data_IF_993207550321
#
_entry.id   IF_993207550321
#
_cell.length_a   1.000
_cell.length_b   1.000
_cell.length_c   1.000
_cell.angle_alpha   90.00
_cell.angle_beta   90.00
_cell.angle_gamma   90.00
#
_symmetry.space_group_name_H-M   'P 1'
#
loop_
_entity.id
_entity.type
_entity.pdbx_description
1 polymer ?
#
# COMPACT_ATOMS: atom_id res chain seq x y z
N UNK A 1 16.00 -13.06 -8.92
CA UNK A 1 17.04 -13.07 -7.91
C UNK A 1 15.99 -13.01 -6.19
N UNK A 2 16.17 -13.59 -5.53
CA UNK A 2 15.14 -13.36 -4.30
C UNK A 2 15.76 -12.07 -3.63
N UNK A 3 14.92 -10.99 -3.41
CA UNK A 3 15.37 -9.84 -2.57
C UNK A 3 16.01 -10.35 -1.17
N UNK A 4 17.03 -9.13 -0.78
CA UNK A 4 18.32 -9.48 0.49
C UNK A 4 17.26 -9.83 1.95
N UNK A 5 16.86 -11.09 2.63
CA UNK A 5 16.39 -11.12 3.68
C UNK A 5 16.58 -9.98 4.51
N UNK A 6 15.53 -8.91 5.06
CA UNK A 6 15.23 -8.03 6.04
C UNK A 6 16.41 -7.42 6.96
N UNK A 7 16.30 -9.01 7.51
CA UNK A 7 18.00 -9.26 8.20
C UNK A 7 18.98 -8.79 7.89
N UNK A 8 19.45 -8.49 6.67
CA UNK A 8 20.25 -7.93 5.94
C UNK A 8 20.81 -6.41 6.21
N UNK A 9 19.66 -5.91 6.81
CA UNK A 9 19.70 -4.66 7.07
C UNK A 9 19.92 -4.53 8.43
N UNK A 10 20.13 -4.95 9.48
CA UNK A 10 20.02 -5.04 11.01
C UNK A 10 20.95 -4.19 11.24
N UNK A 11 21.92 -4.57 10.95
CA UNK A 11 23.04 -3.60 11.67
C UNK A 11 23.12 -2.12 11.17
N UNK A 12 22.95 -1.94 9.73
CA UNK A 12 22.72 -0.51 9.60
C UNK A 12 21.61 0.26 10.14
N UNK A 13 20.40 -0.85 10.25
CA UNK A 13 18.78 -0.32 10.96
C UNK A 13 19.32 -0.45 12.86
N UNK A 14 20.04 -1.05 13.22
CA UNK A 14 20.29 -0.81 14.69
C UNK A 14 21.21 0.63 14.77
N UNK A 15 22.13 0.51 13.78
CA UNK A 15 23.15 2.06 13.60
C UNK A 15 22.09 3.32 13.10
N UNK A 16 21.28 2.98 13.12
CA UNK A 16 20.08 4.32 12.86
C UNK A 16 19.65 4.56 13.72
N UNK A 17 18.89 3.60 14.75
CA UNK A 17 18.15 3.62 15.73
C UNK A 17 18.52 3.59 16.72
N UNK A 18 19.48 3.69 16.95
CA UNK A 18 20.81 4.21 18.36
C UNK A 18 20.55 5.56 18.21
N UNK A 19 20.86 6.28 17.09
CA UNK A 19 21.39 7.40 16.67
C UNK A 19 19.63 8.33 16.83
N UNK A 20 18.83 7.61 16.50
CA UNK A 20 17.07 8.89 16.97
C UNK A 20 17.31 8.82 18.43
N UNK A 21 16.06 9.83 18.52
CA UNK A 21 15.32 10.41 20.01
C UNK A 21 14.35 9.51 19.62
N UNK A 22 13.61 9.85 20.60
CA UNK A 22 12.00 8.86 21.06
C UNK A 22 11.27 9.65 19.76
N UNK A 23 11.18 11.22 19.56
CA UNK A 23 10.13 11.72 18.55
C UNK A 23 10.42 11.55 17.11
N UNK A 24 11.75 11.25 16.70
CA UNK A 24 12.28 10.71 15.41
C UNK A 24 11.58 9.23 15.44
N UNK A 25 11.79 8.10 16.52
CA UNK A 25 11.42 6.64 16.38
C UNK A 25 9.69 6.98 16.19
N UNK A 26 8.72 7.84 17.45
CA UNK A 26 7.75 7.62 16.98
C UNK A 26 7.01 8.33 15.59
N UNK A 27 7.79 9.30 15.35
CA UNK A 27 7.48 10.05 13.77
C UNK A 27 7.89 9.00 12.44
N UNK A 28 8.38 8.31 12.69
CA UNK A 28 8.78 6.94 11.68
C UNK A 28 7.71 5.91 11.90
N UNK A 29 7.13 5.62 13.12
CA UNK A 29 5.94 5.51 12.93
C UNK A 29 4.60 6.15 12.29
N UNK A 30 4.72 7.28 12.06
CA UNK A 30 3.55 7.80 11.66
C UNK A 30 3.63 8.63 10.75
N UNK A 31 2.48 7.73 9.67
CA UNK A 31 1.88 8.24 8.11
C UNK A 31 0.69 9.02 8.28
N UNK A 32 0.83 10.24 7.95
CA UNK A 32 -0.03 11.30 7.27
C UNK A 32 -0.90 11.21 6.01
N UNK A 33 -1.78 11.61 5.87
CA UNK A 33 -2.70 11.93 4.10
C UNK A 33 -1.65 13.28 3.71
N UNK A 34 -1.97 13.25 2.37
CA UNK A 34 -1.07 14.53 1.75
C UNK A 34 -2.33 15.97 1.84
N UNK A 35 -3.22 15.68 2.12
CA UNK A 35 -4.24 16.54 3.00
C UNK A 35 -3.75 17.59 3.64
N UNK A 36 -2.63 16.98 4.68
CA UNK A 36 -2.18 17.69 6.19
C UNK A 36 -1.02 18.69 5.54
N UNK A 37 -0.52 18.82 4.32
CA UNK A 37 0.84 19.03 3.69
C UNK A 37 0.39 20.07 2.39
N UNK A 38 -0.75 19.99 2.01
CA UNK A 38 -1.43 21.28 0.79
C UNK A 38 -2.06 22.48 1.44
N UNK A 39 -1.62 23.45 0.69
CA UNK A 39 -2.78 24.82 0.83
C UNK A 39 -3.95 24.77 1.33
N UNK A 40 -4.88 23.64 0.14
CA UNK A 40 -6.66 23.41 0.21
C UNK A 40 -6.23 22.19 -0.07
N UNK A 41 -6.55 21.01 0.17
CA UNK A 41 -7.07 20.03 -0.62
C UNK A 41 -8.27 19.52 -1.46
N UNK A 42 -9.46 20.63 -1.31
CA UNK A 42 -10.22 20.42 -1.91
C UNK A 42 -10.13 21.26 -3.57
N UNK A 43 -9.15 22.07 -3.84
CA UNK A 43 -8.54 22.12 -5.31
C UNK A 43 -8.64 21.34 -6.23
N UNK A 44 -8.96 21.81 -7.35
CA UNK A 44 -8.93 21.05 -8.49
C UNK A 44 -7.46 20.01 -8.15
N UNK A 45 -7.72 18.93 -8.99
CA UNK A 45 -6.19 18.36 -8.63
C UNK A 45 -4.69 18.82 -9.48
N UNK A 46 -5.18 19.58 -10.51
CA UNK A 46 -3.97 20.35 -11.61
C UNK A 46 -3.64 21.70 -10.88
N UNK A 47 -4.47 22.32 -9.30
CA UNK A 47 -4.05 23.21 -8.66
C UNK A 47 -3.45 22.89 -7.25
N UNK A 48 -3.41 21.66 -6.82
CA UNK A 48 -2.81 20.92 -5.56
C UNK A 48 -1.47 21.99 -5.89
N UNK A 49 -1.01 22.23 -4.46
CA UNK A 49 -0.20 22.93 -4.17
C UNK A 49 0.65 22.50 -2.90
N UNK A 50 1.83 21.98 -2.56
CA UNK A 50 2.19 21.91 -1.36
C UNK A 50 2.51 23.22 -0.85
N UNK A 51 2.34 23.46 0.34
CA UNK A 51 2.27 24.08 1.19
C UNK A 51 4.04 24.22 2.41
N UNK A 52 4.95 25.07 2.21
CA UNK A 52 6.28 24.87 2.82
C UNK A 52 6.26 24.97 4.11
N UNK A 53 5.09 25.31 5.10
CA UNK A 53 4.95 25.67 6.26
C UNK A 53 4.56 24.46 6.93
N UNK A 54 3.78 23.90 6.65
CA UNK A 54 2.90 22.78 6.95
C UNK A 54 3.74 21.23 6.69
N UNK A 55 4.27 21.51 5.24
CA UNK A 55 5.42 20.75 5.02
C UNK A 55 6.92 20.29 6.15
N UNK A 56 7.30 21.58 6.21
CA UNK A 56 8.52 21.71 7.52
C UNK A 56 8.05 21.40 8.77
N UNK A 57 6.85 22.11 8.80
CA UNK A 57 6.06 21.16 10.52
C UNK A 57 6.08 19.89 10.36
N UNK A 58 5.14 19.18 9.99
CA UNK A 58 5.12 17.62 9.29
C UNK A 58 6.55 17.00 9.53
N UNK A 59 7.49 17.19 8.49
CA UNK A 59 8.74 16.60 8.57
C UNK A 59 9.74 17.20 9.73
N UNK A 60 9.88 18.14 10.19
CA UNK A 60 11.21 18.58 10.89
C UNK A 60 10.55 19.01 12.33
N UNK A 61 9.06 19.03 12.86
CA UNK A 61 8.80 19.65 14.17
C UNK A 61 8.17 18.45 14.42
N UNK A 62 7.09 17.12 13.71
CA UNK A 62 7.03 16.46 14.01
C UNK A 62 7.40 14.66 13.61
N UNK A 63 8.77 14.90 12.83
CA UNK A 63 9.13 13.24 12.18
C UNK A 63 9.05 12.83 11.39
N UNK A 64 7.55 13.12 11.07
CA UNK A 64 6.82 12.02 9.92
C UNK A 64 7.65 11.03 9.38
N UNK A 65 7.38 9.77 9.41
CA UNK A 65 7.82 8.78 8.53
C UNK A 65 7.58 8.20 6.90
N UNK A 66 5.95 8.98 6.58
CA UNK A 66 5.94 8.57 6.17
C UNK A 66 4.51 9.31 5.76
N UNK A 67 3.82 9.69 4.21
CA UNK A 67 2.99 10.52 3.52
C UNK A 67 2.06 9.34 2.50
N UNK A 68 0.75 9.49 2.47
CA UNK A 68 0.32 8.94 1.29
C UNK A 68 -1.07 9.39 0.94
N UNK A 69 -1.65 9.14 -0.43
CA UNK A 69 -2.83 9.32 -0.92
C UNK A 69 -2.97 10.70 -2.31
N UNK A 70 -3.45 10.82 -2.77
CA UNK A 70 -4.19 11.98 -3.70
C UNK A 70 -4.54 13.04 -2.90
N UNK A 71 -4.66 14.33 -2.89
CA UNK A 71 -5.79 15.18 -2.25
C UNK A 71 -7.55 14.76 -2.63
N UNK A 72 -8.23 15.13 -2.11
CA UNK A 72 -9.57 15.33 -2.74
C UNK A 72 -10.33 15.10 -4.01
N UNK A 73 -9.12 15.82 -5.00
CA UNK A 73 -9.78 16.09 -6.47
C UNK A 73 -9.15 15.16 -7.57
N UNK A 74 -8.56 13.51 -6.85
CA UNK A 74 -8.49 12.81 -8.05
C UNK A 74 -7.19 12.96 -8.88
N UNK A 75 -6.86 12.30 -9.68
CA UNK A 75 -5.90 12.09 -10.29
C UNK A 75 -4.56 13.24 -10.80
N UNK A 76 -3.13 12.94 -10.32
CA UNK A 76 -2.37 13.99 -10.97
C UNK A 76 -1.76 13.79 -12.19
N UNK A 77 -0.83 14.86 -12.84
CA UNK A 77 -0.45 14.76 -13.53
C UNK A 77 1.83 13.95 -13.53
N UNK A 78 1.83 13.28 -13.82
CA UNK A 78 3.12 13.14 -14.14
C UNK A 78 4.28 14.41 -12.89
N UNK A 79 4.05 14.78 -14.19
CA UNK A 79 5.38 15.88 -13.48
C UNK A 79 4.67 16.68 -12.08
N UNK A 80 3.40 16.29 -11.97
CA UNK A 80 3.06 17.11 -10.88
C UNK A 80 3.09 16.05 -9.79
N UNK A 81 3.10 15.18 -9.65
CA UNK A 81 3.63 14.09 -8.59
C UNK A 81 5.41 14.12 -8.75
N UNK A 82 6.28 14.06 -9.81
CA UNK A 82 7.82 14.37 -9.39
C UNK A 82 7.46 15.69 -8.62
N UNK A 83 7.31 16.80 -8.90
CA UNK A 83 7.51 17.94 -8.26
C UNK A 83 6.81 17.69 -6.88
N UNK A 84 6.10 16.92 -6.52
CA UNK A 84 5.76 16.81 -5.36
C UNK A 84 6.38 16.08 -4.28
N UNK A 85 6.98 15.00 -4.63
CA UNK A 85 7.81 14.24 -4.25
C UNK A 85 9.35 15.02 -4.28
N UNK A 86 9.45 15.58 -4.82
CA UNK A 86 11.33 16.19 -4.67
C UNK A 86 10.95 17.03 -3.40
N UNK A 87 10.03 18.35 -3.67
CA UNK A 87 9.97 18.67 -2.42
C UNK A 87 10.00 18.31 -1.19
N UNK A 88 9.05 17.20 -0.90
CA UNK A 88 8.76 16.25 0.58
C UNK A 88 10.25 15.54 0.80
N UNK A 89 10.97 15.28 -0.44
CA UNK A 89 12.09 14.59 -0.04
C UNK A 89 13.70 15.95 0.12
N UNK A 90 13.53 16.65 -0.66
CA UNK A 90 13.97 17.79 -0.61
C UNK A 90 14.08 18.63 1.07
N UNK A 91 12.81 18.36 1.60
CA UNK A 91 12.75 18.62 3.06
C UNK A 91 13.12 18.03 3.80
N UNK A 92 12.46 16.81 3.86
CA UNK A 92 13.63 15.24 4.53
C UNK A 92 14.75 15.72 4.66
N UNK A 93 15.77 15.80 3.62
CA UNK A 93 16.93 15.89 3.66
C UNK A 93 17.54 16.99 4.67
N UNK A 94 16.69 18.25 5.21
CA UNK A 94 17.61 18.86 5.84
C UNK A 94 17.73 18.52 6.88
N UNK A 95 16.78 17.45 7.89
CA UNK A 95 16.28 16.84 9.07
C UNK A 95 17.90 16.07 9.42
N UNK A 96 17.57 15.93 10.79
CA UNK A 96 18.94 16.18 11.55
C UNK A 96 19.84 14.52 10.77
N UNK A 97 18.95 13.51 10.27
CA UNK A 97 19.46 11.91 10.38
C UNK A 97 18.70 11.93 8.87
N UNK A 98 18.57 12.81 8.37
CA UNK A 98 18.21 12.89 6.47
C UNK A 98 17.19 11.81 6.02
N UNK A 99 16.41 10.67 6.80
CA UNK A 99 15.79 10.02 6.62
C UNK A 99 14.52 10.44 5.34
N UNK A 100 15.26 9.66 4.50
CA UNK A 100 13.26 9.65 3.18
C UNK A 100 11.88 9.40 3.71
N UNK A 101 11.13 10.30 3.31
CA UNK A 101 9.91 9.77 3.43
C UNK A 101 9.61 8.93 2.63
N UNK A 102 8.85 7.54 3.49
CA UNK A 102 7.85 6.73 2.48
C UNK A 102 6.99 7.22 1.85
N UNK A 103 6.52 7.53 0.52
CA UNK A 103 5.58 7.56 -0.16
C UNK A 103 4.16 6.36 -0.38
N UNK A 104 3.16 6.51 0.12
CA UNK A 104 2.26 5.37 -0.26
C UNK A 104 0.83 5.63 -1.11
N UNK A 105 0.98 4.75 -1.59
CA UNK A 105 -0.57 4.80 -2.70
C UNK A 105 -1.22 3.88 -3.16
N UNK A 106 -2.76 4.04 -3.44
CA UNK A 106 -3.37 2.92 -3.57
C UNK A 106 -3.15 3.08 -5.07
N UNK A 107 -2.61 2.29 -5.98
CA UNK A 107 -2.13 1.99 -7.26
C UNK A 107 -3.22 0.22 -7.60
N UNK A 108 -4.32 0.65 -7.68
CA UNK A 108 -4.80 -0.79 -7.48
C UNK A 108 -5.61 -1.60 -8.70
N UNK A 109 -5.28 -0.91 -9.89
CA UNK A 109 -5.54 -2.07 -11.00
C UNK A 109 -4.89 -1.01 -11.97
N UNK A 110 -3.48 -0.71 -11.87
CA UNK A 110 -2.99 0.26 -12.60
C UNK A 110 -2.92 1.30 -11.82
N UNK A 111 -1.97 2.18 -12.37
CA UNK A 111 -1.30 3.35 -11.67
C UNK A 111 -2.51 4.73 -11.58
N UNK A 112 -3.77 4.39 -10.83
CA UNK A 112 -5.03 4.96 -11.43
C UNK A 112 -4.95 6.26 -10.59
N UNK A 113 -4.16 6.86 -9.73
CA UNK A 113 -4.08 8.01 -9.22
C UNK A 113 -2.73 8.68 -10.19
N UNK A 114 -2.24 8.31 -10.93
CA UNK A 114 -1.53 9.09 -12.05
C UNK A 114 -2.35 9.25 -13.53
N UNK A 115 -2.21 10.47 -13.81
CA UNK A 115 -2.58 10.73 -15.46
C UNK A 115 -2.11 10.02 -16.58
N UNK A 116 -3.27 9.85 -17.42
CA UNK A 116 -2.74 8.86 -18.36
C UNK A 116 -1.76 7.12 -18.72
N UNK A 117 -2.05 7.20 -16.98
CA UNK A 117 -1.18 5.84 -16.76
C UNK A 117 -2.50 4.55 -17.21
N UNK A 118 -1.94 2.99 -17.67
CA UNK A 118 -2.72 2.46 -18.20
C UNK A 118 -3.20 1.76 -17.09
N UNK A 119 -4.92 1.63 -16.89
CA UNK A 119 -5.92 1.14 -16.49
C UNK A 119 -6.17 -0.06 -16.63
N UNK A 120 -5.76 -0.95 -16.01
CA UNK A 120 -6.56 -2.76 -16.08
C UNK A 120 -7.75 -2.64 -15.60
N UNK A 121 -8.66 -4.29 -15.86
CA UNK A 121 -9.91 -4.71 -15.10
C UNK A 121 -9.33 -4.34 -13.84
N UNK A 122 -10.36 -4.38 -12.77
CA UNK A 122 -10.64 -4.18 -11.80
C UNK A 122 -9.77 -6.24 -10.90
N UNK A 123 -9.20 -6.24 -9.95
CA UNK A 123 -8.66 -7.81 -9.80
C UNK A 123 -9.88 -8.91 -9.68
N UNK A 124 -11.09 -8.53 -9.68
CA UNK A 124 -12.48 -9.44 -10.09
C UNK A 124 -12.28 -10.10 -11.35
N UNK A 125 -12.06 -8.94 -12.09
CA UNK A 125 -12.04 -9.52 -13.63
C UNK A 125 -10.70 -9.96 -14.05
N UNK A 126 -9.86 -9.54 -13.71
CA UNK A 126 -7.95 -10.32 -14.14
C UNK A 126 -8.13 -11.53 -13.88
N UNK A 127 -8.81 -11.78 -12.13
CA UNK A 127 -8.67 -13.42 -11.65
C UNK A 127 -10.12 -14.48 -12.56
N UNK A 128 -10.77 -13.65 -13.36
CA UNK A 128 -11.74 -14.59 -14.25
C UNK A 128 -11.31 -14.85 -15.90
N UNK A 129 -9.63 -13.83 -15.81
CA UNK A 129 -8.53 -15.47 -16.85
C UNK A 129 -7.83 -16.15 -16.51
N UNK A 130 -7.98 -16.41 -15.24
CA UNK A 130 -7.05 -17.91 -14.69
C UNK A 130 -5.63 -17.68 -15.17
N UNK A 131 -5.07 -16.50 -15.60
CA UNK A 131 -3.82 -15.74 -15.81
C UNK A 131 -2.64 -15.16 -14.95
N UNK A 132 -2.26 -16.34 -14.24
CA UNK A 132 -1.00 -15.81 -13.20
C UNK A 132 -0.01 -15.07 -13.47
N UNK A 133 0.32 -15.56 -15.11
CA UNK A 133 1.35 -14.61 -16.17
C UNK A 133 0.99 -13.18 -16.31
N UNK A 134 -0.53 -13.45 -16.47
CA UNK A 134 -0.78 -11.82 -17.20
C UNK A 134 -1.07 -10.57 -15.38
N UNK A 135 -1.44 -11.78 -14.49
CA UNK A 135 -1.29 -10.77 -12.93
C UNK A 135 -0.06 -10.30 -12.78
N UNK A 136 0.93 -11.17 -13.17
CA UNK A 136 2.47 -10.26 -12.76
C UNK A 136 2.98 -9.17 -13.71
N UNK A 137 2.52 -9.13 -14.40
CA UNK A 137 2.92 -8.42 -16.26
C UNK A 137 1.87 -6.90 -15.94
N UNK A 138 0.89 -6.86 -15.06
CA UNK A 138 -0.04 -6.04 -15.30
C UNK A 138 0.98 -5.49 -13.42
N UNK A 139 0.77 -6.45 -12.50
CA UNK A 139 1.31 -5.71 -11.44
C UNK A 139 2.77 -5.00 -11.92
N UNK A 140 3.96 -5.47 -12.76
CA UNK A 140 4.91 -4.66 -13.13
C UNK A 140 4.60 -3.48 -13.85
N UNK A 141 3.62 -3.64 -15.27
CA UNK A 141 3.46 -2.55 -15.28
C UNK A 141 3.01 -1.03 -14.32
N UNK A 142 1.89 -1.61 -13.38
CA UNK A 142 1.58 -0.82 -12.75
C UNK A 142 2.68 0.23 -11.42
N UNK A 143 3.28 -1.35 -10.73
CA UNK A 143 4.63 -0.92 -10.47
C UNK A 143 5.72 0.13 -11.30
N UNK A 144 5.89 0.08 -12.65
CA UNK A 144 6.95 0.73 -13.52
C UNK A 144 5.76 2.33 -13.36
N UNK A 145 5.12 2.09 -13.73
CA UNK A 145 4.17 3.39 -13.88
C UNK A 145 3.85 4.24 -12.46
N UNK A 146 3.77 3.63 -11.51
CA UNK A 146 3.93 4.17 -10.11
C UNK A 146 5.01 4.78 -9.52
N UNK A 147 6.19 3.97 -9.98
CA UNK A 147 7.51 4.45 -9.89
C UNK A 147 7.94 5.54 -10.45
N UNK A 148 7.35 5.80 -11.49
CA UNK A 148 7.61 7.15 -12.81
C UNK A 148 6.94 8.63 -11.62
N UNK A 149 6.17 8.38 -11.16
CA UNK A 149 5.83 9.58 -10.38
C UNK A 149 6.76 9.97 -9.38
N UNK A 150 7.22 8.51 -8.79
CA UNK A 150 8.68 8.79 -7.62
C UNK A 150 8.02 7.92 -6.34
N UNK A 151 7.20 7.41 -6.35
CA UNK A 151 6.34 6.75 -5.18
C UNK A 151 6.47 5.27 -5.14
N UNK A 152 7.24 5.07 -3.85
CA UNK A 152 7.78 3.86 -3.67
C UNK A 152 7.29 2.54 -3.05
N UNK A 153 5.92 2.74 -2.67
CA UNK A 153 5.28 2.03 -2.25
C UNK A 153 3.44 1.66 -2.39
N UNK A 154 2.90 0.78 -2.84
CA UNK A 154 1.52 1.11 -3.59
C UNK A 154 0.92 -0.02 -2.47
N UNK A 155 -0.23 -0.22 -2.18
CA UNK A 155 -1.35 -0.40 -1.44
C UNK A 155 -1.83 -1.22 -2.25
N UNK A 156 -1.43 -2.62 -2.65
CA UNK A 156 -1.97 -3.46 -3.64
C UNK A 156 -0.58 -4.79 -3.65
N UNK A 157 -1.81 -5.50 -3.33
CA UNK A 157 -2.88 -6.55 -3.74
C UNK A 157 -3.16 -6.61 -2.58
N UNK A 158 -4.87 -6.45 -2.60
CA UNK A 158 -6.16 -6.95 -1.88
C UNK A 158 -6.55 -8.66 -2.16
N UNK A 159 -5.89 -9.13 -0.83
CA UNK A 159 -5.85 -11.14 -0.73
C UNK A 159 -7.35 -11.58 0.11
N UNK A 160 -8.21 -10.92 0.22
CA UNK A 160 -9.14 -10.81 0.99
C UNK A 160 -10.17 -12.13 0.09
N UNK A 161 -10.29 -12.97 0.90
CA UNK A 161 -11.36 -13.87 0.22
C UNK A 161 -13.06 -12.83 0.14
N UNK A 162 -13.45 -13.33 -1.16
CA UNK A 162 -15.03 -11.79 -0.92
C UNK A 162 -15.78 -13.40 -1.54
N UNK A 163 -16.60 -13.90 -0.22
CA UNK A 163 -17.59 -15.18 0.02
C UNK A 163 -19.18 -14.42 0.09
N UNK A 164 -18.98 -12.92 0.63
CA UNK A 164 -20.34 -11.77 0.89
C UNK A 164 -20.50 -10.92 -0.49
N UNK A 165 -21.35 -11.49 -1.14
CA UNK A 165 -21.74 -11.00 -2.34
C UNK A 165 -22.46 -9.15 -2.15
N UNK A 166 -22.62 -8.78 -0.79
CA UNK A 166 -23.17 -7.27 -0.85
C UNK A 166 -22.00 -6.50 0.07
N UNK A 167 -20.89 -7.56 0.01
CA UNK A 167 -19.55 -6.63 0.10
C UNK A 167 -19.44 -5.42 -0.77
N UNK A 168 -19.00 -4.16 -0.53
CA UNK A 168 -19.25 -3.68 -1.53
C UNK A 168 -17.47 -3.70 -2.03
N UNK A 169 -16.64 -4.14 -1.42
CA UNK A 169 -15.21 -4.08 -2.33
C UNK A 169 -14.57 -5.80 -2.47
N UNK A 170 -16.22 -5.97 -2.98
CA UNK A 170 -15.76 -7.61 -3.51
C UNK A 170 -15.05 -7.61 -4.86
N UNK A 171 -15.26 -6.49 -5.64
CA UNK A 171 -14.73 -6.37 -6.96
C UNK A 171 -12.91 -6.56 -6.61
N UNK A 172 -12.70 -5.45 -5.44
CA UNK A 172 -11.36 -5.88 -5.35
C UNK A 172 -10.00 -6.61 -5.09
N UNK A 173 -10.61 -7.87 -4.62
CA UNK A 173 -10.30 -9.05 -4.53
C UNK A 173 -10.26 -10.29 -5.83
N UNK A 174 -9.52 -10.78 -6.22
CA UNK A 174 -9.51 -12.20 -7.09
C UNK A 174 -10.16 -13.32 -7.12
N UNK A 175 -11.64 -12.79 -5.76
CA UNK A 175 -12.48 -13.87 -6.09
C UNK A 175 -12.99 -14.36 -4.41
N UNK A 176 -13.71 -15.69 -4.79
CA UNK A 176 -14.13 -16.56 -3.47
C UNK A 176 -13.25 -17.51 -3.65
N UNK A 177 -12.75 -18.06 -4.41
CA UNK A 177 -11.45 -19.15 -4.20
C UNK A 177 -9.85 -19.32 -3.67
N UNK A 178 -9.50 -19.56 -2.74
CA UNK A 178 -8.74 -19.82 -1.74
C UNK A 178 -7.82 -19.90 -2.82
N UNK A 179 -7.87 -20.80 -3.57
CA UNK A 179 -6.40 -21.39 -4.59
C UNK A 179 -6.48 -20.28 -5.75
N UNK A 180 -7.24 -19.74 -6.28
CA UNK A 180 -7.37 -18.84 -7.10
C UNK A 180 -6.70 -17.53 -6.77
N UNK A 181 -7.19 -16.85 -5.47
CA UNK A 181 -6.71 -15.65 -4.70
C UNK A 181 -4.95 -15.92 -3.73
N UNK A 182 -4.38 -16.96 -3.45
CA UNK A 182 -3.29 -17.09 -3.61
C UNK A 182 -2.70 -17.11 -4.94
N UNK A 183 -2.75 -17.67 -6.18
CA UNK A 183 -2.01 -18.15 -6.49
C UNK A 183 -1.63 -16.18 -7.71
N UNK A 184 -3.24 -15.77 -8.51
CA UNK A 184 -3.03 -14.41 -8.52
C UNK A 184 -2.69 -12.96 -7.75
N UNK A 185 -2.78 -13.60 -6.23
CA UNK A 185 -2.36 -12.29 -5.45
C UNK A 185 -0.65 -12.30 -5.10
N UNK A 186 -0.21 -13.55 -5.66
CA UNK A 186 1.02 -13.99 -5.23
C UNK A 186 1.71 -13.16 -7.16
N UNK A 187 1.73 -13.83 -7.73
CA UNK A 187 1.63 -12.81 -8.81
C UNK A 187 2.24 -11.64 -9.06
N UNK A 188 0.80 -11.13 -9.21
CA UNK A 188 0.88 -9.46 -9.06
C UNK A 188 1.77 -8.81 -8.08
N UNK A 189 1.97 -9.69 -6.80
CA UNK A 189 2.87 -9.17 -6.00
C UNK A 189 4.03 -9.05 -6.11
N UNK A 190 4.65 -10.24 -6.78
CA UNK A 190 6.09 -10.30 -7.32
C UNK A 190 5.93 -9.86 -8.42
N UNK A 191 5.13 -9.69 -9.53
CA UNK A 191 5.30 -8.41 -10.23
C UNK A 191 5.42 -6.88 -10.01
N UNK A 192 4.48 -6.67 -8.96
CA UNK A 192 4.99 -5.21 -8.39
C UNK A 192 6.11 -4.69 -7.69
N UNK A 193 6.76 -5.53 -6.94
CA UNK A 193 8.01 -6.16 -5.94
C UNK A 193 9.35 -6.49 -7.14
N UNK A 194 9.20 -6.92 -8.35
CA UNK A 194 10.05 -7.54 -8.19
C UNK A 194 11.01 -8.19 -7.53
N UNK A 195 12.64 -8.45 -7.92
CA UNK A 195 13.47 -9.36 -7.36
C UNK A 195 14.31 -8.08 -6.54
N UNK A 196 14.15 -6.88 -6.60
CA UNK A 196 14.89 -5.89 -6.33
C UNK A 196 14.29 -4.55 -5.83
N UNK A 197 13.90 -4.00 -4.76
CA UNK A 197 13.05 -3.11 -4.24
C UNK A 197 14.12 -1.34 -4.56
N UNK A 198 15.27 -1.86 -4.78
CA UNK A 198 16.02 -0.89 -5.09
C UNK A 198 15.80 -0.12 -6.29
N UNK A 199 15.02 -1.08 -7.15
CA UNK A 199 15.03 -0.83 -8.36
C UNK A 199 13.79 0.65 -8.36
N UNK A 200 14.15 1.54 -9.64
CA UNK A 200 13.90 2.23 -10.34
C UNK A 200 12.13 1.71 -11.11
N UNK A 201 11.98 0.51 -11.17
CA UNK A 201 10.66 0.09 -12.01
C UNK A 201 9.98 -0.54 -10.86
N UNK A 202 10.64 -0.83 -9.62
CA UNK A 202 9.87 -1.62 -8.68
C UNK A 202 8.57 -1.06 -7.25
N UNK A 203 7.96 -1.11 -6.91
CA UNK A 203 7.08 -0.74 -5.84
C UNK A 203 7.42 -1.40 -4.55
N UNK A 204 7.44 -1.53 -3.55
CA UNK A 204 6.70 -1.91 -2.18
C UNK A 204 5.46 -2.42 -2.46
N UNK A 205 5.12 -3.54 -2.34
CA UNK A 205 3.62 -4.28 -2.36
C UNK A 205 3.36 -4.30 -0.95
N UNK A 206 1.74 -3.85 -0.76
CA UNK A 206 0.98 -3.72 0.59
C UNK A 206 -0.22 -5.20 0.57
N UNK A 207 -0.38 -6.62 1.09
CA UNK A 207 -1.41 -7.39 1.03
C UNK A 207 -2.03 -6.45 1.85
N UNK A 208 -3.66 -6.60 1.78
CA UNK A 208 -4.39 -6.38 2.40
C UNK A 208 -5.64 -7.03 1.85
N UNK A 209 -6.99 -6.69 2.96
CA UNK A 209 -6.91 -6.44 4.67
C UNK A 209 -6.50 -7.57 5.34
N UNK A 210 -5.64 -7.44 6.30
CA UNK A 210 -5.55 -8.32 7.27
C UNK A 210 -6.12 -8.43 8.60
N UNK A 211 -6.86 -9.54 8.96
CA UNK A 211 -7.23 -10.54 8.03
C UNK A 211 -9.08 -10.64 8.61
N UNK A 212 -9.99 -11.47 7.56
CA UNK A 212 -11.09 -11.80 7.31
C UNK A 212 -12.06 -10.34 6.92
N UNK A 213 -11.79 -9.57 6.47
CA UNK A 213 -12.34 -8.28 5.96
C UNK A 213 -13.73 -8.88 4.76
N UNK A 214 -13.51 -10.08 4.22
CA UNK A 214 -13.92 -9.83 3.33
C UNK A 214 -15.51 -10.61 3.38
N UNK A 215 -15.63 -10.92 4.83
CA UNK A 215 -16.91 -11.49 5.35
C UNK A 215 -17.68 -11.12 6.11
N UNK A 216 -17.72 -9.36 6.27
CA UNK A 216 -19.13 -9.18 7.15
C UNK A 216 -20.70 -9.64 6.76
N UNK A 217 -21.04 -9.77 8.36
CA UNK A 217 -22.06 -10.83 8.70
C UNK A 217 -23.50 -10.17 7.65
N UNK A 218 -23.24 -8.94 7.68
CA UNK A 218 -24.27 -8.00 7.22
C UNK A 218 -24.54 -7.61 5.76
N UNK A 219 -23.01 -7.90 5.05
CA UNK A 219 -22.21 -7.09 4.17
C UNK A 219 -22.10 -5.47 3.95
N UNK A 220 -22.49 -5.14 5.00
CA UNK A 220 -22.37 -3.81 5.04
C UNK A 220 -20.70 -3.54 5.29
N UNK A 221 -19.96 -2.62 4.56
CA UNK A 221 -18.57 -2.79 4.49
C UNK A 221 -18.01 -2.54 6.24
N UNK A 222 -17.32 -2.69 7.00
CA UNK A 222 -16.48 -2.47 8.21
C UNK A 222 -17.81 -3.05 9.19
N UNK A 223 -18.85 -3.38 8.92
CA UNK A 223 -19.02 -4.35 10.45
C UNK A 223 -18.81 -5.61 10.62
N UNK A 224 -19.34 -6.30 11.71
CA UNK A 224 -18.45 -7.37 12.11
C UNK A 224 -19.05 -8.67 11.24
N UNK A 225 -17.95 -9.26 11.53
CA UNK A 225 -17.16 -10.85 10.88
C UNK A 225 -17.60 -11.81 11.67
N UNK A 226 -17.82 -12.91 12.00
CA UNK A 226 -18.12 -13.91 12.56
C UNK A 226 -17.26 -15.11 11.39
N UNK A 227 -15.98 -15.43 11.77
CA UNK A 227 -15.61 -16.63 11.66
C UNK A 227 -14.63 -17.30 12.23
N UNK A 228 -15.19 -19.11 12.36
CA UNK A 228 -14.43 -19.90 13.19
C UNK A 228 -13.21 -20.10 12.52
N UNK A 229 -12.40 -20.74 13.72
CA UNK A 229 -10.95 -21.04 13.30
C UNK A 229 -10.55 -21.38 12.49
N UNK A 230 -11.23 -22.98 12.29
CA UNK A 230 -11.37 -23.27 10.76
C UNK A 230 -11.73 -22.87 9.53
N UNK A 231 -12.36 -21.77 9.16
CA UNK A 231 -12.75 -20.96 8.57
C UNK A 231 -11.60 -20.15 8.28
N UNK A 232 -10.98 -18.92 9.01
CA UNK A 232 -9.57 -18.99 9.35
C UNK A 232 -8.81 -19.03 8.97
N UNK A 233 -8.18 -20.12 9.32
CA UNK A 233 -6.75 -20.88 9.04
C UNK A 233 -6.90 -21.52 7.40
N UNK A 234 -8.35 -22.37 6.79
CA UNK A 234 -8.34 -22.93 6.00
C UNK A 234 -8.69 -21.57 5.21
N UNK A 235 -9.56 -20.57 4.75
CA UNK A 235 -9.55 -19.84 3.78
C UNK A 235 -9.04 -18.25 4.03
N UNK A 236 -9.29 -17.71 5.15
CA UNK A 236 -8.80 -16.00 4.99
C UNK A 236 -6.99 -15.61 5.19
N UNK A 237 -6.77 -16.65 5.84
CA UNK A 237 -5.02 -17.17 6.08
C UNK A 237 -3.88 -17.06 4.75
N UNK A 238 -4.27 -18.35 4.26
CA UNK A 238 -3.61 -18.74 3.29
C UNK A 238 -2.74 -18.15 2.05
N UNK A 239 -4.21 -16.64 1.57
CA UNK A 239 -3.54 -15.98 0.83
C UNK A 239 -2.11 -15.08 0.90
N UNK A 240 -2.40 -14.41 2.39
CA UNK A 240 -1.37 -13.97 3.03
C UNK A 240 0.02 -14.71 3.83
N UNK A 241 -0.30 -15.84 3.73
CA UNK A 241 0.98 -16.65 4.47
C UNK A 241 1.49 -16.92 3.25
N UNK A 242 1.00 -17.21 2.03
CA UNK A 242 1.47 -17.43 0.35
C UNK A 242 2.41 -15.99 -0.32
N UNK A 243 1.80 -14.92 0.19
CA UNK A 243 2.06 -14.05 -0.29
C UNK A 243 3.58 -13.39 0.27
N UNK A 244 3.56 -13.75 2.18
CA UNK A 244 4.31 -13.32 2.80
C UNK A 244 5.78 -14.63 2.73
N UNK A 245 5.33 -15.56 2.76
CA UNK A 245 6.56 -16.74 2.00
C UNK A 245 7.08 -16.12 0.63
N UNK A 246 6.64 -15.59 -0.21
CA UNK A 246 6.98 -15.24 -1.15
C UNK A 246 7.79 -13.44 -1.44
N UNK A 247 7.74 -13.15 0.08
CA UNK A 247 8.48 -11.80 -0.17
C UNK A 247 7.88 -10.93 0.07
N UNK A 248 6.43 -10.37 0.46
CA UNK A 248 5.72 -9.18 0.91
C UNK A 248 5.80 -8.58 1.76
N UNK A 249 6.44 -7.30 1.26
CA UNK A 249 7.38 -6.20 2.60
C UNK A 249 6.14 -5.46 3.33
N UNK A 250 5.30 -5.25 3.29
CA UNK A 250 4.03 -4.98 3.94
C UNK A 250 2.37 -5.02 3.80
N UNK A 251 1.79 -4.96 5.18
CA UNK A 251 0.35 -5.61 5.34
C UNK A 251 -0.41 -4.65 5.63
N UNK A 252 -1.82 -4.51 5.57
CA UNK A 252 -2.21 -3.55 5.94
C UNK A 252 -3.55 -4.54 6.46
N UNK A 253 -3.87 -3.91 7.74
CA UNK A 253 -4.75 -4.58 8.87
C UNK A 253 -6.16 -3.91 8.33
N UNK A 254 -7.12 -5.13 8.60
CA UNK A 254 -8.39 -4.83 8.72
C UNK A 254 -9.20 -4.35 9.53
N UNK A 255 -9.63 -3.09 9.06
CA UNK A 255 -10.70 -1.94 9.66
C UNK A 255 -11.73 -2.26 9.92
N UNK A 256 -12.24 -3.65 10.09
CA UNK A 256 -13.78 -3.81 10.28
C UNK A 256 -13.14 -4.96 12.19
N UNK A 257 -13.69 -5.69 12.18
CA UNK A 257 -13.83 -6.61 13.79
C UNK A 257 -14.46 -7.86 12.91
N UNK A 258 -13.58 -8.62 13.87
CA UNK A 258 -13.37 -10.53 13.26
C UNK A 258 -13.77 -11.11 15.25
N UNK A 259 -14.98 -11.64 15.15
CA UNK A 259 -15.32 -11.96 16.59
C UNK A 259 -15.44 -11.84 17.29
N UNK A 260 -15.80 -10.41 17.73
CA UNK A 260 -16.03 -9.12 18.85
C UNK A 260 -14.55 -8.62 18.98
N UNK A 261 -13.25 -8.87 18.02
CA UNK A 261 -11.92 -8.23 18.57
C UNK A 261 -11.75 -7.35 17.05
N UNK A 262 -11.49 -5.85 16.80
CA UNK A 262 -11.08 -4.94 16.28
C UNK A 262 -9.79 -5.30 15.41
N UNK A 263 -9.37 -5.60 14.00
CA UNK A 263 -8.65 -5.67 13.69
C UNK A 263 -7.31 -5.09 14.29
N UNK A 264 -7.02 -4.08 14.39
CA UNK A 264 -5.96 -3.09 15.22
C UNK A 264 -5.39 -3.40 16.76
N UNK A 265 -6.45 -4.25 17.07
CA UNK A 265 -6.53 -4.54 18.42
C UNK A 265 -5.76 -6.09 18.52
N UNK A 266 -6.01 -6.81 17.75
CA UNK A 266 -4.97 -8.36 17.42
C UNK A 266 -3.74 -8.45 17.80
#
# INVERSE_FOLDING_TARGET
>A
MVPPPLTSFDDRVNALLDQMSDEEKVGQMTQVTINLIVKDPSKPWNEIEVDPDKLRIAIQDYKIGSILNVAETGAYALSQWQDIICKIQDEAKKSRLSIPILYGIDSIHGANYIRNAVLFPQATGLAATFNTTLAREIGKISAHQTRAAGIPWSFHPQVDIGRQKLWPRLWETFGEDVKLVKDMGRAYMEGMQGDDLTSRENVAACLKHYVGYGLPLSGQDRTPAWIDDRHMLEYFLPPFEESVRAGAVSVMINSGEVNGIPGHAL
#
